data_IF_513767309117
#
_entry.id   IF_513767309117
#
_cell.length_a   1.000
_cell.length_b   1.000
_cell.length_c   1.000
_cell.angle_alpha   90.00
_cell.angle_beta   90.00
_cell.angle_gamma   90.00
#
_symmetry.space_group_name_H-M   'P 1'
#
loop_
_entity.id
_entity.type
_entity.pdbx_description
1 polymer ?
#
# COMPACT_ATOMS: atom_id res chain seq x y z
N UNK A 1 1.35 21.11 2.73
CA UNK A 1 2.82 20.47 2.39
C UNK A 1 2.61 19.58 3.78
N UNK A 2 1.70 18.79 4.19
CA UNK A 2 1.08 17.54 4.81
C UNK A 2 0.79 16.16 4.66
N UNK A 3 0.38 16.54 3.35
CA UNK A 3 -0.36 15.16 3.03
C UNK A 3 0.66 14.00 2.43
N UNK A 4 1.74 14.27 2.24
CA UNK A 4 3.06 13.24 1.94
C UNK A 4 3.51 12.56 3.17
N UNK A 5 3.56 13.17 4.70
CA UNK A 5 3.38 12.28 5.46
C UNK A 5 2.58 11.29 5.87
N UNK A 6 1.05 11.77 5.96
CA UNK A 6 -0.07 11.35 5.86
C UNK A 6 -0.01 10.22 4.99
N UNK A 7 -0.01 10.10 4.14
CA UNK A 7 0.42 9.24 2.55
C UNK A 7 1.75 8.26 3.00
N UNK A 8 2.86 8.16 3.07
CA UNK A 8 3.91 7.68 3.99
C UNK A 8 3.29 6.74 4.79
N UNK A 9 2.74 7.37 5.81
CA UNK A 9 2.18 6.67 7.20
C UNK A 9 0.91 5.97 6.53
N UNK A 10 0.00 6.03 5.65
CA UNK A 10 -1.05 5.17 5.27
C UNK A 10 -0.16 3.42 4.21
N UNK A 11 1.14 4.18 3.81
CA UNK A 11 1.74 2.62 2.88
C UNK A 11 2.53 1.87 4.09
N UNK A 12 2.59 2.08 5.19
CA UNK A 12 3.82 2.00 6.48
C UNK A 12 2.63 0.49 6.93
N UNK A 13 1.47 1.20 7.54
CA UNK A 13 0.43 0.77 8.07
C UNK A 13 -0.29 -0.32 7.10
N UNK A 14 -0.37 -0.08 5.53
CA UNK A 14 -0.44 -1.35 5.09
C UNK A 14 0.47 -2.13 4.92
N UNK A 15 1.90 -2.11 4.56
CA UNK A 15 3.24 -2.71 4.93
C UNK A 15 2.96 -3.64 6.02
N UNK A 16 2.96 -3.21 6.63
CA UNK A 16 3.29 -3.92 8.19
C UNK A 16 1.82 -4.46 8.00
N UNK A 17 0.94 -4.02 8.01
CA UNK A 17 -0.47 -5.14 8.08
C UNK A 17 -0.26 -6.84 7.25
N UNK A 18 -0.22 -6.14 6.05
CA UNK A 18 0.48 -7.86 5.07
C UNK A 18 1.94 -8.43 5.76
N UNK A 19 2.72 -7.74 6.41
CA UNK A 19 3.74 -8.80 6.96
C UNK A 19 3.23 -9.24 8.44
N UNK A 20 2.10 -8.45 9.01
CA UNK A 20 1.33 -9.24 10.47
C UNK A 20 0.17 -10.31 9.58
N UNK A 21 -0.18 -10.02 8.67
CA UNK A 21 -1.02 -11.35 8.26
C UNK A 21 -0.53 -12.39 8.39
N UNK A 22 1.25 -12.78 7.46
CA UNK A 22 1.94 -13.59 6.58
C UNK A 22 1.68 -14.00 5.54
N UNK A 23 0.30 -12.62 4.67
CA UNK A 23 -0.41 -13.20 3.78
C UNK A 23 0.91 -12.64 2.25
N UNK A 24 1.60 -11.38 3.17
CA UNK A 24 2.71 -11.37 1.50
C UNK A 24 4.56 -11.59 2.70
N UNK A 25 5.56 -12.00 1.65
CA UNK A 25 6.22 -12.09 2.00
C UNK A 25 7.75 -11.41 1.17
N UNK A 26 8.16 -10.52 0.85
CA UNK A 26 9.26 -9.83 0.00
C UNK A 26 10.05 -11.16 -0.17
N UNK A 27 10.01 -11.58 -1.39
CA UNK A 27 11.00 -12.89 -2.05
C UNK A 27 11.74 -11.93 -2.96
N UNK A 28 12.98 -12.53 -3.27
CA UNK A 28 13.99 -12.05 -4.19
C UNK A 28 13.31 -12.26 -5.69
N UNK A 29 13.31 -11.84 -6.73
CA UNK A 29 12.94 -12.81 -7.84
C UNK A 29 13.79 -14.00 -8.41
N UNK A 30 12.53 -15.15 -7.94
CA UNK A 30 13.10 -16.08 -8.40
C UNK A 30 13.48 -16.48 -10.36
N UNK A 31 14.88 -16.77 -10.28
CA UNK A 31 15.38 -17.27 -11.49
C UNK A 31 14.29 -17.95 -12.86
N UNK A 32 13.60 -16.73 -13.75
CA UNK A 32 12.89 -17.33 -14.75
C UNK A 32 11.60 -16.89 -14.63
N UNK A 33 11.13 -16.03 -13.62
CA UNK A 33 9.60 -15.73 -13.11
C UNK A 33 9.84 -14.08 -13.87
N UNK A 34 8.85 -14.02 -13.91
CA UNK A 34 8.65 -12.57 -14.52
C UNK A 34 7.94 -11.96 -12.92
N UNK A 35 8.38 -10.56 -13.11
CA UNK A 35 8.13 -9.76 -11.35
C UNK A 35 6.74 -9.34 -11.82
N UNK A 36 6.01 -9.28 -11.14
CA UNK A 36 4.45 -8.60 -10.89
C UNK A 36 4.54 -7.16 -10.94
N UNK A 37 3.88 -6.10 -12.14
CA UNK A 37 4.32 -4.74 -11.48
C UNK A 37 3.21 -4.80 -10.70
N UNK A 38 3.89 -4.04 -9.77
CA UNK A 38 2.92 -3.61 -8.50
C UNK A 38 2.58 -2.05 -9.00
N UNK A 39 1.38 -1.85 -8.29
CA UNK A 39 0.71 -0.05 -8.27
C UNK A 39 0.65 0.36 -7.23
N UNK A 40 0.51 1.26 -6.25
CA UNK A 40 0.16 1.84 -5.32
C UNK A 40 -1.14 2.68 -5.41
N UNK A 41 -2.34 2.22 -4.95
CA UNK A 41 -3.69 3.00 -5.05
C UNK A 41 -3.96 3.93 -3.88
N UNK A 42 -4.11 5.17 -3.58
CA UNK A 42 -4.26 6.47 -3.00
C UNK A 42 -5.65 6.28 -2.62
N UNK A 43 -6.21 7.03 -1.72
CA UNK A 43 -7.63 6.70 -1.39
C UNK A 43 -7.95 8.41 0.00
N UNK A 44 -8.76 9.20 -0.32
CA UNK A 44 -8.65 9.44 0.68
C UNK A 44 -10.27 9.71 1.19
N UNK A 45 -10.34 9.37 2.18
CA UNK A 45 -11.75 9.22 3.10
C UNK A 45 -12.34 10.06 3.62
N UNK A 46 -12.90 11.43 2.91
CA UNK A 46 -13.63 12.25 4.08
C UNK A 46 -14.85 11.07 5.04
N UNK A 47 -14.72 11.06 6.13
CA UNK A 47 -15.42 10.64 6.96
C UNK A 47 -15.94 11.99 7.41
N UNK A 48 -17.55 12.41 7.68
CA UNK A 48 -18.54 13.69 7.78
C UNK A 48 -17.55 14.76 8.90
N UNK A 49 -16.86 15.81 8.42
CA UNK A 49 -16.59 17.13 8.98
C UNK A 49 -15.35 16.91 9.81
N UNK A 50 -14.58 15.71 10.12
CA UNK A 50 -13.33 16.18 11.34
C UNK A 50 -11.88 15.40 11.00
N UNK A 51 -11.94 14.19 10.09
CA UNK A 51 -11.16 13.10 9.64
C UNK A 51 -10.77 12.57 8.67
N UNK A 52 -10.31 13.55 8.05
CA UNK A 52 -9.51 13.10 6.44
C UNK A 52 -8.37 11.64 6.67
N UNK A 53 -9.08 10.54 6.46
CA UNK A 53 -8.35 9.30 6.41
C UNK A 53 -7.71 9.25 4.98
N UNK A 54 -6.16 8.93 5.10
CA UNK A 54 -5.27 8.76 4.03
C UNK A 54 -5.83 7.29 3.83
N UNK A 55 -5.66 6.35 2.55
CA UNK A 55 -5.54 4.68 2.42
C UNK A 55 -5.06 4.75 1.91
N UNK A 56 -3.49 4.07 1.43
CA UNK A 56 -3.06 3.51 0.82
C UNK A 56 -3.35 2.19 0.17
N UNK A 57 -2.84 1.48 -0.82
CA UNK A 57 -3.39 0.12 -0.84
C UNK A 57 -2.33 -0.26 -1.73
N UNK A 58 -1.55 -1.69 -1.78
CA UNK A 58 -0.49 -2.31 -2.51
C UNK A 58 -1.70 -2.77 -3.53
N UNK A 59 -2.09 -2.94 -4.95
CA UNK A 59 -1.97 -3.62 -5.86
C UNK A 59 -1.24 -4.30 -6.98
N UNK A 60 -1.73 -5.54 -7.58
CA UNK A 60 -1.16 -5.73 -8.24
C UNK A 60 -1.31 -4.84 -9.61
N UNK A 61 -0.91 -4.69 -10.90
CA UNK A 61 -0.81 -4.25 -11.85
C UNK A 61 -1.12 -5.41 -12.75
N UNK A 62 -2.58 -5.75 -12.88
CA UNK A 62 -3.46 -6.54 -13.91
C UNK A 62 -2.40 -6.81 -15.21
N UNK A 63 -2.70 -7.92 -15.61
CA UNK A 63 -1.61 -7.99 -16.76
C UNK A 63 -2.61 -7.34 -18.25
#
# INVERSE_FOLDING_TARGET
MDDVAQWELAMQEEMNSLEMNKTWCLIDLPIGNRALQNKWVFRVKEEHDVNKRHKARLVVKGF
#
